data_IF_529646141924
#
_entry.id   IF_529646141924
#
_cell.length_a   1.000
_cell.length_b   1.000
_cell.length_c   1.000
_cell.angle_alpha   90.00
_cell.angle_beta   90.00
_cell.angle_gamma   90.00
#
_symmetry.space_group_name_H-M   'P 1'
#
loop_
_entity.id
_entity.type
_entity.pdbx_description
1 polymer ?
#
# COMPACT_ATOMS: atom_id res chain seq x y z
N UNK A 1 29.01 45.31 -12.10
CA UNK A 1 28.17 44.44 -11.31
C UNK A 1 27.07 43.58 -11.80
N UNK A 2 27.55 42.12 -12.16
CA UNK A 2 27.32 41.15 -13.26
C UNK A 2 26.06 40.79 -12.63
N UNK A 3 24.86 40.65 -12.31
CA UNK A 3 23.71 39.84 -12.53
C UNK A 3 23.75 38.30 -12.40
N UNK A 4 23.97 37.66 -11.74
CA UNK A 4 23.91 36.16 -11.97
C UNK A 4 22.40 35.83 -11.93
N UNK A 5 21.72 35.84 -12.89
CA UNK A 5 20.36 34.92 -13.28
C UNK A 5 20.26 33.44 -12.53
N UNK A 6 19.97 33.59 -11.13
CA UNK A 6 19.70 32.05 -10.70
C UNK A 6 18.28 31.24 -11.70
N UNK A 7 18.82 30.43 -12.78
CA UNK A 7 17.77 29.77 -13.35
C UNK A 7 17.22 28.44 -12.83
N UNK A 8 15.90 28.78 -11.90
CA UNK A 8 15.59 27.40 -11.43
C UNK A 8 15.39 26.24 -12.37
N UNK A 9 15.78 25.09 -12.80
CA UNK A 9 15.59 24.30 -12.94
C UNK A 9 14.07 23.99 -12.85
N UNK A 10 12.91 23.87 -13.20
CA UNK A 10 11.59 22.92 -13.30
C UNK A 10 11.54 22.01 -13.60
N UNK A 11 12.31 20.68 -13.32
CA UNK A 11 11.96 19.16 -13.65
C UNK A 11 10.62 19.31 -13.80
N UNK A 12 10.22 18.95 -15.33
CA UNK A 12 8.55 18.52 -14.98
C UNK A 12 8.03 17.24 -14.62
N UNK A 13 7.24 17.61 -13.40
CA UNK A 13 6.61 16.26 -13.38
C UNK A 13 6.11 14.94 -13.50
N UNK A 14 6.20 15.46 -14.71
CA UNK A 14 6.07 13.99 -15.70
C UNK A 14 6.97 12.68 -15.37
N UNK A 15 8.72 13.35 -15.34
CA UNK A 15 9.52 12.70 -14.82
C UNK A 15 9.69 11.58 -13.64
N UNK A 16 8.72 12.55 -12.53
CA UNK A 16 8.38 11.35 -11.39
C UNK A 16 7.46 10.81 -11.38
N UNK A 17 6.28 10.81 -12.79
CA UNK A 17 5.06 9.97 -12.85
C UNK A 17 5.58 8.66 -13.71
N UNK A 18 6.38 8.69 -14.01
CA UNK A 18 6.86 7.64 -14.97
C UNK A 18 7.99 6.23 -13.99
N UNK A 19 8.72 7.25 -13.21
CA UNK A 19 9.81 6.44 -12.26
C UNK A 19 8.73 6.03 -10.83
N UNK A 20 7.60 6.01 -10.58
CA UNK A 20 6.78 5.25 -10.01
C UNK A 20 6.64 3.77 -10.57
N UNK A 21 5.63 4.49 -11.94
CA UNK A 21 5.16 2.83 -12.58
C UNK A 21 6.47 2.04 -12.94
N UNK A 22 7.53 2.64 -13.81
CA UNK A 22 8.81 1.69 -14.08
C UNK A 22 9.57 1.19 -12.69
N UNK A 23 9.53 2.06 -11.63
CA UNK A 23 9.98 1.08 -10.08
C UNK A 23 8.89 -0.42 -9.95
N UNK A 24 7.86 -0.08 -9.87
CA UNK A 24 6.57 -1.08 -9.74
C UNK A 24 7.25 -2.31 -10.67
N UNK A 25 6.81 -1.90 -11.92
CA UNK A 25 7.36 -3.16 -12.74
C UNK A 25 8.32 -3.77 -13.36
N UNK A 26 9.82 -3.38 -11.97
CA UNK A 26 11.04 -3.62 -12.49
C UNK A 26 11.23 -5.27 -11.92
N UNK A 27 9.70 -5.49 -11.03
CA UNK A 27 10.08 -7.17 -10.03
C UNK A 27 10.77 -7.38 -8.52
N UNK A 28 10.94 -6.06 -8.29
CA UNK A 28 11.41 -6.22 -6.93
C UNK A 28 10.99 -5.40 -6.19
N UNK A 29 10.19 -4.33 -6.97
CA UNK A 29 9.55 -3.15 -5.90
C UNK A 29 8.23 -3.45 -5.63
N UNK A 30 7.73 -3.36 -4.46
CA UNK A 30 5.58 -3.61 -3.58
C UNK A 30 5.93 -2.16 -3.31
N UNK A 31 4.57 -1.60 -3.95
CA UNK A 31 3.59 -0.80 -2.81
C UNK A 31 2.64 -1.54 -2.12
N UNK A 32 3.13 -1.29 -0.73
CA UNK A 32 2.10 -1.49 0.37
C UNK A 32 1.17 0.32 1.17
N UNK A 33 0.03 -0.33 1.22
CA UNK A 33 -1.13 0.61 1.51
C UNK A 33 -1.64 0.24 2.48
N UNK A 34 -1.56 1.34 3.61
CA UNK A 34 -2.41 1.63 4.66
C UNK A 34 -3.98 1.44 4.08
N UNK A 35 -4.92 0.89 4.54
CA UNK A 35 -5.97 0.76 4.20
C UNK A 35 -6.72 2.50 4.54
N UNK A 36 -7.38 3.37 3.59
CA UNK A 36 -8.14 4.58 3.55
C UNK A 36 -8.44 4.84 5.10
N UNK A 37 -9.20 6.18 5.30
CA UNK A 37 -9.46 6.49 6.90
C UNK A 37 -10.84 5.31 7.25
N UNK A 38 -10.53 4.99 8.44
CA UNK A 38 -11.82 4.64 8.77
C UNK A 38 -12.20 4.58 10.73
N UNK A 39 -12.63 5.59 10.72
CA UNK A 39 -13.15 6.82 12.23
C UNK A 39 -12.59 5.53 13.44
N UNK A 40 -11.83 5.78 14.26
CA UNK A 40 -12.26 5.17 15.45
C UNK A 40 -11.04 4.59 16.01
N UNK A 41 -10.72 3.64 16.99
CA UNK A 41 -9.68 3.21 17.09
C UNK A 41 -9.55 1.45 17.34
N UNK A 42 -8.94 0.93 16.93
CA UNK A 42 -9.01 -0.42 17.01
C UNK A 42 -10.31 -1.31 16.48
N UNK A 43 -10.24 -2.87 16.70
CA UNK A 43 -11.68 -3.28 16.08
C UNK A 43 -13.00 -3.25 17.08
N UNK A 44 -13.87 -3.81 17.00
CA UNK A 44 -15.23 -3.91 18.37
C UNK A 44 -14.77 -5.67 18.94
N UNK A 45 -15.40 -5.91 19.90
CA UNK A 45 -14.35 -6.95 20.48
C UNK A 45 -15.67 -8.34 20.04
N UNK A 46 -16.58 -8.22 19.01
CA UNK A 46 -17.05 -9.08 18.13
C UNK A 46 -17.08 -8.95 17.02
N UNK A 47 -15.78 -8.95 16.47
CA UNK A 47 -15.63 -8.69 14.86
C UNK A 47 -15.62 -10.50 14.49
N UNK A 48 -15.87 -10.10 13.53
CA UNK A 48 -16.00 -11.38 12.80
C UNK A 48 -15.69 -11.02 11.44
N UNK A 49 -14.36 -11.72 11.07
CA UNK A 49 -14.10 -11.38 9.12
C UNK A 49 -15.00 -11.88 8.73
N UNK A 50 -15.40 -11.30 7.55
CA UNK A 50 -16.25 -11.77 6.52
C UNK A 50 -17.97 -11.17 6.79
N UNK A 51 -17.81 -10.61 7.81
CA UNK A 51 -19.36 -9.77 7.94
C UNK A 51 -18.80 -8.16 8.54
N UNK A 52 -19.22 -7.78 7.66
CA UNK A 52 -18.60 -5.80 7.94
C UNK A 52 -19.24 -5.20 9.25
N UNK A 53 -20.48 -5.66 8.78
CA UNK A 53 -21.33 -5.08 10.49
C UNK A 53 -20.65 -4.99 11.58
N UNK A 54 -19.77 -6.28 11.52
CA UNK A 54 -18.97 -6.56 13.32
C UNK A 54 -17.62 -5.52 12.67
N UNK A 55 -17.44 -4.59 11.70
CA UNK A 55 -15.94 -4.27 12.16
C UNK A 55 -16.42 -3.19 11.56
N UNK A 56 -14.84 -2.30 11.66
CA UNK A 56 -14.68 -0.65 11.84
C UNK A 56 -13.97 -0.49 10.17
N UNK A 57 -15.13 0.08 9.35
CA UNK A 57 -15.30 0.57 8.26
C UNK A 57 -15.01 1.80 7.53
N UNK A 58 -14.46 2.10 6.75
CA UNK A 58 -14.58 3.28 5.74
C UNK A 58 -16.10 3.71 6.05
N UNK A 59 -16.03 5.32 6.46
CA UNK A 59 -16.56 6.35 6.30
C UNK A 59 -16.49 7.02 4.86
N UNK A 60 -17.82 7.99 4.61
CA UNK A 60 -17.26 8.72 3.20
C UNK A 60 -16.33 9.51 2.90
N UNK A 61 -15.06 9.90 3.75
CA UNK A 61 -14.24 10.68 3.92
C UNK A 61 -12.98 9.77 3.54
N UNK A 62 -13.42 8.37 4.22
CA UNK A 62 -12.48 7.08 3.56
C UNK A 62 -12.90 6.51 2.03
N UNK A 63 -13.96 6.32 1.99
CA UNK A 63 -13.98 6.10 1.13
C UNK A 63 -13.69 6.94 -0.32
N UNK A 64 -14.04 8.57 -0.16
CA UNK A 64 -12.83 9.54 -1.46
C UNK A 64 -11.80 9.63 -0.99
N UNK A 65 -10.81 9.20 0.25
CA UNK A 65 -9.70 9.15 0.29
C UNK A 65 -9.19 7.92 -0.68
N UNK A 66 -10.01 6.86 -1.07
CA UNK A 66 -9.40 5.66 -1.39
C UNK A 66 -9.60 5.81 -3.22
N UNK A 67 -10.85 6.59 -3.51
CA UNK A 67 -10.51 7.10 -4.40
C UNK A 67 -9.55 7.77 -5.28
N UNK A 68 -9.50 9.00 -4.92
CA UNK A 68 -8.43 10.21 -4.56
C UNK A 68 -6.86 9.37 -5.01
N UNK A 69 -6.66 8.14 -4.13
CA UNK A 69 -5.58 7.64 -4.05
C UNK A 69 -5.43 6.69 -5.52
N UNK A 70 -7.08 6.18 -5.86
CA UNK A 70 -6.37 5.54 -7.34
C UNK A 70 -6.60 6.84 -8.32
N UNK A 71 -7.16 7.64 -8.62
CA UNK A 71 -6.86 8.77 -9.30
C UNK A 71 -5.19 9.45 -9.48
N UNK A 72 -4.99 9.34 -8.10
CA UNK A 72 -3.43 9.85 -7.97
C UNK A 72 -2.43 8.35 -8.41
N UNK A 73 -2.54 7.45 -8.25
CA UNK A 73 -2.00 6.46 -8.70
C UNK A 73 -2.06 6.09 -10.13
N UNK A 74 -2.95 6.46 -11.21
CA UNK A 74 -3.30 6.18 -12.34
C UNK A 74 -2.60 7.60 -12.95
N UNK A 75 -2.51 8.87 -12.34
CA UNK A 75 -1.52 10.22 -12.88
C UNK A 75 0.09 9.79 -12.49
N UNK A 76 0.27 8.95 -11.88
CA UNK A 76 1.76 8.24 -11.94
C UNK A 76 2.13 7.12 -12.97
N UNK A 77 1.29 6.46 -13.52
CA UNK A 77 1.57 5.91 -14.47
C UNK A 77 1.32 4.60 -13.87
N UNK A 78 0.36 4.23 -13.10
CA UNK A 78 -0.06 2.86 -12.78
C UNK A 78 -1.58 2.66 -13.23
N UNK A 79 -1.97 2.35 -13.91
CA UNK A 79 -3.37 2.31 -14.71
C UNK A 79 -4.17 1.02 -14.01
N UNK A 80 -2.90 0.10 -13.94
CA UNK A 80 -3.63 -1.63 -13.65
C UNK A 80 -2.42 -1.89 -12.34
N UNK A 81 -3.01 -2.70 -11.80
CA UNK A 81 -1.92 -3.66 -10.82
C UNK A 81 -2.11 -4.65 -10.34
N UNK A 82 -1.32 -6.03 -9.98
CA UNK A 82 -1.77 -6.69 -9.37
C UNK A 82 -2.11 -6.68 -7.60
N UNK A 83 -3.93 -6.73 -7.48
CA UNK A 83 -3.72 -5.79 -6.27
C UNK A 83 -4.34 -6.94 -5.36
N UNK A 84 -3.75 -6.91 -3.80
CA UNK A 84 -4.38 -7.71 -2.68
C UNK A 84 -4.75 -6.80 -1.82
N UNK A 85 -5.30 -7.59 -0.98
CA UNK A 85 -6.06 -7.32 0.25
C UNK A 85 -6.05 -7.98 1.34
N UNK A 86 -5.93 -7.57 2.61
CA UNK A 86 -6.53 -7.98 4.22
C UNK A 86 -7.54 -8.21 3.73
N UNK A 87 -8.01 -9.50 5.02
CA UNK A 87 -9.59 -9.96 4.57
C UNK A 87 -10.55 -8.78 5.57
N UNK A 88 -9.85 -7.75 6.09
CA UNK A 88 -10.48 -6.26 6.68
C UNK A 88 -11.67 -6.01 5.68
N UNK A 89 -12.91 -5.56 5.69
CA UNK A 89 -13.47 -5.06 5.02
C UNK A 89 -12.86 -3.33 5.13
N UNK A 90 -12.41 -2.88 5.69
CA UNK A 90 -11.94 -1.47 5.22
C UNK A 90 -10.82 -1.28 4.25
N UNK A 91 -9.89 -2.89 4.16
CA UNK A 91 -9.05 -2.80 3.33
C UNK A 91 -9.10 -3.28 2.31
N UNK A 92 -10.31 -3.98 1.77
CA UNK A 92 -11.20 -4.80 0.75
C UNK A 92 -11.99 -3.30 0.28
N UNK A 93 -12.58 -2.62 0.73
CA UNK A 93 -13.41 -1.60 -0.09
C UNK A 93 -12.27 -0.54 -0.13
N UNK A 94 -11.01 0.07 0.80
CA UNK A 94 -9.78 0.37 0.10
C UNK A 94 -9.18 0.21 -1.34
N UNK A 95 -8.99 -1.73 -1.67
CA UNK A 95 -8.64 -1.87 -2.82
C UNK A 95 -9.56 -1.72 -3.78
N UNK A 96 -10.98 -2.04 -3.22
CA UNK A 96 -11.96 -1.97 -4.46
C UNK A 96 -11.95 -0.36 -5.05
N UNK A 97 -11.85 0.63 -4.06
CA UNK A 97 -12.41 1.83 -4.59
C UNK A 97 -11.20 2.79 -5.28
N UNK A 98 -9.89 2.12 -5.53
CA UNK A 98 -8.89 2.12 -6.01
C UNK A 98 -8.52 1.88 -7.61
N UNK A 99 -9.88 1.13 -7.88
CA UNK A 99 -10.03 1.25 -9.65
C UNK A 99 -8.75 1.10 -10.24
N UNK A 100 -7.98 0.08 -10.24
CA UNK A 100 -6.63 -0.44 -10.60
C UNK A 100 -6.81 -1.72 -11.14
N UNK A 101 -8.01 -2.44 -10.85
CA UNK A 101 -7.78 -3.99 -11.10
C UNK A 101 -8.57 -5.00 -10.29
N UNK A 102 -9.33 -6.29 -10.12
CA UNK A 102 -9.55 -7.11 -9.13
C UNK A 102 -8.71 -7.20 -8.30
N UNK A 103 -9.29 -7.03 -6.62
CA UNK A 103 -8.77 -7.24 -5.60
C UNK A 103 -8.95 -8.42 -5.73
N UNK A 104 -7.68 -9.22 -4.58
CA UNK A 104 -7.84 -10.50 -4.40
C UNK A 104 -7.31 -10.35 -3.23
N UNK A 105 -7.93 -11.17 -1.72
CA UNK A 105 -7.64 -11.48 -0.34
C UNK A 105 -6.20 -12.11 -0.05
N UNK A 106 -5.62 -11.48 0.66
CA UNK A 106 -4.60 -12.51 0.80
C UNK A 106 -4.23 -12.40 2.92
N UNK A 107 -4.53 -13.62 3.29
CA UNK A 107 -4.36 -13.58 4.42
C UNK A 107 -3.23 -13.10 5.75
N UNK A 108 -2.11 -13.27 4.39
CA UNK A 108 -0.77 -12.89 5.32
C UNK A 108 -0.36 -10.83 5.49
N UNK A 109 -2.21 -10.65 4.98
CA UNK A 109 -2.13 -9.04 4.71
C UNK A 109 -2.76 -8.60 6.30
N UNK A 110 -3.44 -9.42 6.86
CA UNK A 110 -4.37 -9.67 8.03
C UNK A 110 -3.72 -8.60 8.76
N UNK A 111 -4.47 -8.11 9.63
CA UNK A 111 -3.97 -7.37 11.09
C UNK A 111 -3.63 -7.98 12.19
N UNK A 112 -2.30 -8.00 12.79
CA UNK A 112 -2.18 -8.57 14.12
C UNK A 112 -2.32 -7.55 15.60
N UNK A 113 -2.75 -6.48 15.28
CA UNK A 113 -2.93 -5.49 16.37
C UNK A 113 -3.32 -5.85 17.54
N UNK A 114 -4.71 -7.00 17.15
CA UNK A 114 -4.77 -7.34 18.68
C UNK A 114 -4.31 -8.52 19.22
N UNK A 115 -3.02 -9.10 18.28
CA UNK A 115 -2.57 -10.11 18.53
C UNK A 115 -1.00 -10.10 18.38
N UNK A 116 -0.10 -9.06 19.09
CA UNK A 116 1.33 -8.68 18.74
C UNK A 116 2.01 -10.07 19.17
N UNK A 117 1.41 -10.87 19.33
CA UNK A 117 2.33 -12.32 19.28
C UNK A 117 2.81 -12.80 18.37
N UNK A 118 2.01 -12.51 17.23
CA UNK A 118 1.72 -12.82 15.98
C UNK A 118 2.76 -12.37 14.68
N UNK A 119 2.97 -11.02 15.31
CA UNK A 119 4.21 -10.25 14.38
C UNK A 119 5.43 -10.63 13.43
N UNK A 120 6.43 -11.93 14.42
CA UNK A 120 7.00 -12.55 13.79
C UNK A 120 6.55 -13.32 12.77
N UNK A 121 5.59 -14.15 12.83
CA UNK A 121 5.15 -15.47 11.97
C UNK A 121 4.59 -14.66 10.73
N UNK A 122 3.07 -13.84 11.32
CA UNK A 122 2.63 -12.52 9.92
C UNK A 122 3.70 -12.08 9.28
N UNK A 123 4.97 -11.12 9.14
CA UNK A 123 5.81 -10.31 9.09
C UNK A 123 6.67 -12.05 7.80
N UNK A 124 6.75 -12.93 8.44
CA UNK A 124 7.62 -13.67 7.55
C UNK A 124 6.38 -14.22 6.41
N UNK A 125 5.32 -14.12 6.65
CA UNK A 125 4.48 -15.35 5.44
C UNK A 125 3.88 -14.00 4.57
N UNK A 126 4.22 -12.59 5.22
CA UNK A 126 4.09 -11.02 3.82
C UNK A 126 5.42 -11.36 3.04
N UNK A 127 6.57 -11.46 3.87
CA UNK A 127 7.55 -11.59 3.12
C UNK A 127 7.65 -12.73 1.87
N UNK A 128 7.28 -13.62 2.38
CA UNK A 128 7.40 -15.24 1.77
C UNK A 128 6.18 -15.27 0.31
N UNK A 129 5.12 -14.28 0.94
CA UNK A 129 4.22 -14.14 -0.49
C UNK A 129 4.65 -13.18 -0.81
N UNK A 130 5.28 -11.98 -0.77
CA UNK A 130 6.09 -10.85 -1.77
C UNK A 130 6.74 -11.65 -2.61
N UNK A 131 7.72 -12.32 -2.07
CA UNK A 131 8.61 -13.34 -3.37
C UNK A 131 8.01 -14.05 -3.86
N UNK A 132 6.86 -14.78 -3.89
CA UNK A 132 5.98 -15.63 -4.73
C UNK A 132 5.37 -15.00 -5.74
N UNK A 133 5.34 -13.74 -5.20
CA UNK A 133 3.84 -12.98 -6.17
C UNK A 133 4.75 -12.06 -6.99
N UNK A 134 5.91 -11.26 -6.47
CA UNK A 134 6.57 -10.76 -7.24
C UNK A 134 7.38 -11.63 -8.68
N UNK A 135 7.64 -12.88 -8.77
CA UNK A 135 7.90 -13.56 -9.52
C UNK A 135 6.90 -14.45 -10.56
N UNK A 136 6.02 -14.13 -10.15
CA UNK A 136 4.61 -14.46 -11.12
C UNK A 136 4.30 -13.12 -11.64
N UNK A 137 5.05 -12.01 -11.33
CA UNK A 137 4.17 -10.55 -11.69
C UNK A 137 5.18 -9.90 -12.83
N UNK A 138 5.94 -10.35 -13.26
CA UNK A 138 6.71 -9.65 -13.87
C UNK A 138 6.35 -8.79 -14.94
N UNK A 139 6.79 -7.31 -14.81
CA UNK A 139 6.27 -6.54 -15.74
C UNK A 139 4.57 -5.58 -15.31
N UNK A 140 4.39 -6.06 -14.43
CA UNK A 140 2.62 -5.64 -13.23
C UNK A 140 3.20 -4.69 -12.22
N UNK A 141 2.70 -3.82 -12.02
CA UNK A 141 2.90 -3.31 -10.50
C UNK A 141 1.96 -4.18 -8.99
N UNK A 142 2.91 -4.38 -8.20
CA UNK A 142 2.18 -4.74 -7.19
C UNK A 142 1.69 -4.11 -6.16
N UNK A 143 0.93 -4.57 -5.93
CA UNK A 143 0.05 -3.13 -4.52
C UNK A 143 -0.63 -4.09 -3.43
N UNK A 144 -0.48 -4.20 -2.24
CA UNK A 144 -0.74 -4.76 -1.17
C UNK A 144 -1.63 -3.88 -0.18
N UNK A 145 -2.55 -3.94 -0.12
CA UNK A 145 -3.52 -2.79 1.01
C UNK A 145 -3.50 -3.50 2.39
N UNK A 146 -3.05 -3.31 3.53
CA UNK A 146 -2.98 -3.40 4.73
C UNK A 146 -3.23 -2.48 5.66
N UNK A 147 -2.84 -2.89 6.84
CA UNK A 147 -2.43 -2.07 8.13
C UNK A 147 -1.42 -1.54 7.98
N UNK A 148 -1.26 -0.95 9.51
CA UNK A 148 -0.25 -0.05 9.66
C UNK A 148 0.85 -0.61 10.46
N UNK A 149 0.16 -1.79 11.31
CA UNK A 149 1.41 -2.71 12.00
C UNK A 149 2.02 -3.90 11.06
N UNK A 150 1.61 -4.17 10.01
CA UNK A 150 2.15 -4.83 8.75
C UNK A 150 3.12 -4.14 8.65
N UNK A 151 2.45 -2.66 7.98
CA UNK A 151 4.25 -2.03 7.77
C UNK A 151 4.93 -1.49 8.65
N UNK A 152 4.57 -1.57 9.58
CA UNK A 152 5.25 -1.06 10.65
C UNK A 152 6.63 -2.27 11.45
N UNK A 153 6.38 -3.69 11.17
CA UNK A 153 6.86 -4.70 11.49
C UNK A 153 7.48 -4.86 10.20
N UNK A 154 7.61 -4.54 8.71
CA UNK A 154 8.00 -4.50 7.89
C UNK A 154 9.14 -3.68 7.73
N UNK A 155 8.87 -2.79 7.42
CA UNK A 155 9.97 -1.46 7.15
C UNK A 155 10.43 -0.58 8.94
N UNK A 156 9.87 -0.88 9.52
CA UNK A 156 10.03 0.06 11.04
C UNK A 156 9.34 1.48 10.59
N UNK A 157 8.40 1.76 9.81
CA UNK A 157 7.63 3.02 9.60
C UNK A 157 5.95 2.78 10.48
N UNK A 158 6.07 4.01 10.79
CA UNK A 158 4.12 4.33 10.95
C UNK A 158 3.51 4.55 10.06
N UNK A 159 2.47 4.65 9.21
CA UNK A 159 1.73 5.24 8.57
C UNK A 159 0.49 5.49 8.84
N UNK A 160 0.03 6.62 8.64
CA UNK A 160 -1.36 7.55 8.45
C UNK A 160 -2.24 6.46 7.40
N UNK A 161 -3.34 6.45 7.50
CA UNK A 161 -4.46 6.17 6.55
C UNK A 161 -4.08 6.54 5.53
N UNK A 162 -4.07 5.77 4.55
CA UNK A 162 -4.25 5.95 2.76
C UNK A 162 -2.29 6.04 2.60
N UNK A 163 -1.76 6.40 3.50
CA UNK A 163 -0.29 6.27 2.92
C UNK A 163 0.52 5.24 2.78
N UNK A 164 1.53 4.98 1.77
CA UNK A 164 2.20 4.34 1.43
C UNK A 164 3.53 4.33 1.60
N UNK A 165 4.02 3.26 1.35
CA UNK A 165 5.66 2.88 1.36
C UNK A 165 6.14 1.49 -0.39
N UNK A 166 6.47 2.56 -1.19
CA UNK A 166 7.13 1.72 -2.07
C UNK A 166 8.52 1.09 -1.72
N UNK A 167 8.17 -0.02 -1.40
CA UNK A 167 9.67 -1.26 -0.82
C UNK A 167 10.54 -2.07 -1.93
N UNK A 168 11.64 -2.04 -1.67
CA UNK A 168 12.42 -2.63 -2.53
C UNK A 168 12.84 -3.62 -1.74
N UNK A 169 12.81 -4.86 -2.65
CA UNK A 169 12.95 -6.44 -1.48
C UNK A 169 13.99 -7.19 -2.40
N UNK A 170 14.54 -8.08 -1.49
CA UNK A 170 15.29 -9.07 -2.25
C UNK A 170 14.60 -10.36 -2.39
N UNK A 171 15.69 -11.27 -2.66
CA UNK A 171 14.67 -12.77 -3.20
C UNK A 171 14.37 -13.65 -1.81
N UNK A 172 14.54 -13.13 -0.95
CA UNK A 172 14.27 -13.73 0.70
C UNK A 172 13.12 -13.16 1.16
N UNK A 173 12.81 -11.59 0.40
CA UNK A 173 11.68 -10.67 0.80
C UNK A 173 12.08 -9.61 1.68
N UNK A 174 13.67 -9.58 2.03
CA UNK A 174 13.98 -8.59 3.12
C UNK A 174 13.98 -7.39 2.78
N UNK A 175 13.33 -6.17 3.13
CA UNK A 175 13.20 -4.79 2.57
C UNK A 175 14.60 -4.50 2.62
N UNK A 176 15.55 -4.15 1.43
CA UNK A 176 16.71 -2.89 1.05
C UNK A 176 16.52 -2.18 1.19
N UNK A 177 15.00 -1.31 0.63
CA UNK A 177 15.55 0.06 0.75
C UNK A 177 13.51 0.64 0.62
N UNK A 178 13.23 1.38 1.29
CA UNK A 178 11.77 2.28 0.85
C UNK A 178 11.91 3.16 0.91
N UNK A 179 10.96 3.96 0.50
CA UNK A 179 10.22 5.24 0.42
C UNK A 179 9.24 5.00 0.86
N UNK A 180 8.60 6.57 1.33
CA UNK A 180 7.22 6.61 2.39
C UNK A 180 6.44 7.48 0.69
N UNK A 181 5.54 7.78 0.67
CA UNK A 181 4.72 7.89 -0.39
C UNK A 181 3.07 8.65 0.17
N UNK A 182 2.86 10.20 -0.32
CA UNK A 182 1.77 10.65 0.43
C UNK A 182 1.31 11.51 -0.57
N UNK A 183 -0.32 10.75 -0.63
CA UNK A 183 -1.00 11.57 -2.05
C UNK A 183 -1.63 12.94 -1.54
N UNK A 184 -1.52 13.69 -2.15
CA UNK A 184 -1.96 14.90 -1.95
C UNK A 184 -3.41 14.86 -1.41
#
# INVERSE_FOLDING_TARGET
>A
MRLLALMALFLPQWVLATELADQLRSGDHVLLMRHAEAPGGGDPANLRLGDCSTQRNLDQAGRQQAQALGVWLKKQGVDQARLFTSPWCRCQDTATLLDLGPATTEPSLASFFNEPQKADASTAALRAFMVRTLAATKGKALILVTHHVNILALVGENVASGEMVLARVDRQGRVLSYQRLRAP
#
